data_IF_962833870983
#
_entry.id   IF_962833870983
#
_cell.length_a   1.000
_cell.length_b   1.000
_cell.length_c   1.000
_cell.angle_alpha   90.00
_cell.angle_beta   90.00
_cell.angle_gamma   90.00
#
_symmetry.space_group_name_H-M   'P 1'
#
loop_
_entity.id
_entity.type
_entity.pdbx_description
1 polymer ?
#
# COMPACT_ATOMS: atom_id res chain seq x y z
N UNK A 1 16.25 0.05 10.88
CA UNK A 1 15.28 1.67 11.23
C UNK A 1 13.96 1.18 11.84
N UNK A 2 13.46 2.16 12.84
CA UNK A 2 12.63 1.32 14.09
C UNK A 2 11.46 1.87 13.00
N UNK A 3 10.31 1.49 13.07
CA UNK A 3 8.97 1.82 12.68
C UNK A 3 7.96 2.89 13.51
N UNK A 4 8.52 3.64 14.48
CA UNK A 4 7.79 3.80 15.86
C UNK A 4 7.95 5.26 15.55
N UNK A 5 9.41 5.72 14.68
CA UNK A 5 9.33 7.42 14.98
C UNK A 5 10.13 7.79 13.37
N UNK A 6 9.87 6.91 12.13
CA UNK A 6 10.23 7.65 11.41
C UNK A 6 9.10 8.36 10.13
N UNK A 7 8.65 9.49 9.96
CA UNK A 7 8.14 10.72 9.19
C UNK A 7 8.69 10.12 7.42
N UNK A 8 9.49 9.35 7.23
CA UNK A 8 10.03 9.05 5.70
C UNK A 8 10.15 7.82 5.63
N UNK A 9 8.80 6.90 5.48
CA UNK A 9 8.75 5.37 5.60
C UNK A 9 8.83 5.04 3.86
N UNK A 10 8.99 4.54 3.53
CA UNK A 10 8.31 3.70 1.84
C UNK A 10 6.62 3.90 2.03
N UNK A 11 6.21 3.40 1.01
CA UNK A 11 4.65 3.31 0.82
C UNK A 11 4.21 1.89 1.44
N UNK A 12 3.31 1.82 1.93
CA UNK A 12 2.68 0.49 1.95
C UNK A 12 2.02 0.28 0.31
N UNK A 13 2.39 0.54 -0.46
CA UNK A 13 1.47 0.23 -1.77
C UNK A 13 1.71 -1.52 -1.87
N UNK A 14 0.47 -2.20 -2.28
CA UNK A 14 0.10 -3.08 -2.74
C UNK A 14 0.65 -3.31 -3.86
N UNK A 15 1.03 -4.42 -4.78
CA UNK A 15 2.19 -4.53 -5.51
C UNK A 15 1.66 -5.70 -5.90
N UNK A 16 0.87 -6.47 -7.63
CA UNK A 16 0.39 -7.36 -8.26
C UNK A 16 1.77 -7.88 -9.26
N UNK A 17 2.36 -9.15 -9.10
CA UNK A 17 3.19 -9.23 -10.33
C UNK A 17 2.72 -10.66 -11.15
N UNK A 18 2.62 -10.48 -12.06
CA UNK A 18 2.43 -11.84 -13.26
C UNK A 18 3.61 -12.81 -12.51
N UNK A 19 2.85 -14.02 -12.43
CA UNK A 19 3.72 -15.07 -11.52
C UNK A 19 4.96 -15.96 -12.49
N UNK A 20 4.20 -15.68 -13.62
CA UNK A 20 5.35 -16.36 -14.58
C UNK A 20 6.69 -15.54 -14.92
N UNK A 21 6.44 -14.23 -15.52
CA UNK A 21 7.84 -13.04 -15.40
C UNK A 21 7.84 -12.59 -14.58
N UNK A 22 7.30 -12.50 -13.42
CA UNK A 22 7.70 -11.36 -12.37
C UNK A 22 7.32 -10.16 -12.69
N UNK A 23 6.60 -9.49 -13.84
CA UNK A 23 6.55 -8.19 -13.95
C UNK A 23 5.52 -7.31 -13.28
N UNK A 24 5.30 -5.88 -12.79
CA UNK A 24 4.38 -5.48 -12.10
C UNK A 24 3.58 -5.65 -13.20
N UNK A 25 2.03 -5.84 -12.31
CA UNK A 25 0.96 -5.77 -13.96
C UNK A 25 0.25 -4.30 -13.24
N UNK A 26 -0.35 -4.46 -12.10
CA UNK A 26 -0.74 -3.12 -11.25
C UNK A 26 -0.44 -2.80 -9.92
N UNK A 27 -0.33 -1.65 -9.23
CA UNK A 27 -0.70 -1.61 -8.01
C UNK A 27 -1.56 -0.14 -7.59
N UNK A 28 -1.69 -0.13 -5.99
CA UNK A 28 -2.67 0.16 -5.32
C UNK A 28 -2.04 0.66 -4.15
N UNK A 29 -1.89 1.86 -4.07
CA UNK A 29 -1.45 3.01 -3.10
C UNK A 29 -2.74 3.99 -2.42
N UNK A 30 -2.92 3.71 -0.73
CA UNK A 30 -3.52 4.31 -0.26
C UNK A 30 -3.78 5.66 -0.32
N UNK A 31 -2.56 6.30 -0.46
CA UNK A 31 -2.48 7.51 -0.63
C UNK A 31 -2.78 8.42 -2.60
N UNK A 32 -2.79 7.08 -3.31
CA UNK A 32 -3.52 7.19 -4.79
C UNK A 32 -3.94 6.67 -5.52
N UNK A 33 -5.79 6.40 -4.79
CA UNK A 33 -5.91 5.03 -4.77
C UNK A 33 -6.61 4.48 -6.33
N UNK A 34 -7.14 5.67 -7.29
CA UNK A 34 -7.28 5.60 -8.18
C UNK A 34 -6.31 5.74 -9.85
N UNK A 35 -4.98 5.85 -9.25
CA UNK A 35 -4.00 5.41 -10.30
C UNK A 35 -3.13 3.90 -9.63
N UNK A 36 -3.75 2.84 -10.27
CA UNK A 36 -3.26 1.32 -10.10
C UNK A 36 -1.92 1.57 -11.35
N UNK A 37 -1.44 2.27 -12.03
CA UNK A 37 -1.02 2.15 -12.90
C UNK A 37 0.81 1.68 -12.48
N UNK A 38 1.45 1.24 -12.89
CA UNK A 38 3.19 0.77 -12.80
C UNK A 38 3.57 2.23 -12.98
N UNK A 39 4.17 2.49 -11.64
CA UNK A 39 4.69 4.03 -11.50
C UNK A 39 6.09 3.97 -12.80
N UNK A 40 6.05 5.04 -13.75
CA UNK A 40 7.40 4.95 -14.70
C UNK A 40 8.53 5.53 -13.54
N UNK A 41 9.79 4.93 -14.57
CA UNK A 41 11.43 5.16 -14.02
C UNK A 41 11.35 6.86 -13.14
N UNK A 42 11.88 6.73 -12.25
CA UNK A 42 12.06 7.75 -11.23
C UNK A 42 11.09 8.05 -10.18
N UNK A 43 9.84 7.94 -10.18
CA UNK A 43 8.58 8.27 -9.47
C UNK A 43 8.24 7.48 -8.76
N UNK A 44 7.64 7.82 -7.41
CA UNK A 44 7.81 7.24 -5.83
C UNK A 44 6.56 7.14 -5.33
N UNK A 45 6.15 6.32 -5.28
CA UNK A 45 4.77 6.12 -4.08
C UNK A 45 4.57 7.16 -2.90
N UNK A 46 3.24 7.37 -2.44
CA UNK A 46 3.16 8.00 -1.29
C UNK A 46 3.29 7.62 -0.05
N UNK A 47 4.75 8.80 0.61
CA UNK A 47 5.36 7.86 1.63
C UNK A 47 4.09 7.78 2.69
N UNK A 48 4.96 7.00 3.59
CA UNK A 48 3.55 6.27 4.98
C UNK A 48 2.52 6.27 4.65
N UNK A 49 2.05 5.84 3.74
CA UNK A 49 0.65 5.05 3.47
C UNK A 49 0.41 4.08 4.24
N UNK A 50 -0.48 3.41 4.76
CA UNK A 50 -0.72 2.59 5.75
C UNK A 50 -0.19 0.84 4.60
N UNK A 51 0.40 0.17 5.13
CA UNK A 51 0.66 -1.05 4.98
C UNK A 51 -0.13 -1.91 5.33
N UNK A 52 -0.24 -3.25 4.93
CA UNK A 52 -1.41 -4.99 5.01
C UNK A 52 -0.26 -5.42 5.82
N UNK A 53 -0.34 -6.09 7.03
CA UNK A 53 0.94 -7.36 7.16
C UNK A 53 -0.09 -8.26 7.49
N UNK A 54 -1.37 -8.21 7.68
CA UNK A 54 -2.28 -9.15 7.80
C UNK A 54 -2.54 -9.81 6.60
N UNK A 55 -3.46 -11.35 6.63
CA UNK A 55 -3.87 -12.08 5.63
C UNK A 55 -5.37 -11.46 4.84
N UNK A 56 -5.03 -11.47 3.43
CA UNK A 56 -6.32 -10.65 2.57
C UNK A 56 -7.39 -11.94 2.60
N UNK A 57 -8.50 -11.81 2.19
CA UNK A 57 -9.16 -12.59 0.96
C UNK A 57 -9.75 -12.52 0.15
N UNK A 58 -10.02 -13.50 -0.99
CA UNK A 58 -10.58 -12.90 -2.48
C UNK A 58 -11.67 -13.79 -2.41
N UNK A 59 -12.84 -13.14 -3.23
CA UNK A 59 -13.82 -13.58 -3.70
C UNK A 59 -13.82 -13.81 -5.05
N UNK A 60 -13.38 -14.65 -5.90
CA UNK A 60 -13.09 -14.86 -7.22
C UNK A 60 -14.56 -14.99 -7.89
N UNK A 61 -15.99 -15.08 -7.42
CA UNK A 61 -16.80 -15.16 -8.23
C UNK A 61 -17.11 -13.29 -8.25
N UNK A 62 -16.81 -12.43 -7.51
CA UNK A 62 -17.03 -11.30 -7.95
C UNK A 62 -15.57 -10.81 -8.00
N UNK A 63 -14.74 -11.07 -8.60
CA UNK A 63 -13.20 -10.91 -8.66
C UNK A 63 -12.85 -9.66 -7.84
N UNK A 64 -12.97 -9.83 -6.45
CA UNK A 64 -12.66 -8.97 -5.90
C UNK A 64 -11.55 -9.53 -4.61
N UNK A 65 -10.86 -8.90 -4.09
CA UNK A 65 -9.64 -8.76 -3.05
C UNK A 65 -9.83 -8.09 -1.94
N UNK A 66 -9.73 -8.20 -0.93
CA UNK A 66 -10.39 -7.26 0.39
C UNK A 66 -8.88 -7.79 1.48
N UNK A 67 -8.58 -6.40 1.76
CA UNK A 67 -7.39 -6.08 2.21
C UNK A 67 -7.39 -4.87 3.92
N UNK A 68 -7.11 -5.66 4.23
CA UNK A 68 -7.39 -5.31 5.68
C UNK A 68 -6.18 -3.94 6.51
N UNK A 69 -5.82 -2.78 5.61
CA UNK A 69 -5.47 -1.92 6.01
C UNK A 69 -4.53 -1.97 7.24
N UNK A 70 -3.55 -1.48 7.28
CA UNK A 70 -3.03 -0.73 9.25
C UNK A 70 -3.47 0.82 9.36
N UNK A 71 -3.14 1.57 9.85
CA UNK A 71 -3.14 2.73 10.21
C UNK A 71 -2.08 3.59 9.27
N UNK A 72 -2.20 5.17 9.01
CA UNK A 72 -1.31 5.30 8.64
C UNK A 72 -0.45 5.93 10.01
N UNK A 73 0.80 6.18 8.95
CA UNK A 73 1.91 5.91 10.27
C UNK A 73 2.04 8.03 11.02
N UNK A 74 2.56 8.35 11.95
CA UNK A 74 3.37 7.69 13.13
C UNK A 74 1.97 6.55 13.72
N UNK A 75 2.19 5.25 14.14
CA UNK A 75 1.25 4.75 15.35
C UNK A 75 1.12 5.23 16.15
N UNK A 76 1.50 5.90 16.62
CA UNK A 76 1.09 6.82 18.38
C UNK A 76 0.86 7.83 18.13
N UNK A 77 0.42 9.03 17.59
CA UNK A 77 -0.09 10.18 17.07
C UNK A 77 -1.13 10.34 16.73
N UNK A 78 -2.76 10.44 17.65
CA UNK A 78 -3.87 11.17 17.69
C UNK A 78 -3.79 12.73 17.95
N UNK A 79 -3.13 13.40 17.04
CA UNK A 79 -3.21 14.65 17.36
C UNK A 79 -3.84 15.53 16.49
N UNK A 80 -4.44 14.93 15.12
CA UNK A 80 -5.16 15.83 14.07
C UNK A 80 -6.49 14.69 13.84
N UNK A 81 -7.25 15.12 15.19
CA UNK A 81 -8.74 15.06 15.56
C UNK A 81 -9.07 16.33 16.05
N UNK A 82 -9.37 17.09 14.49
CA UNK A 82 -10.51 18.49 14.80
C UNK A 82 -10.94 18.39 13.50
#
# INVERSE_FOLDING_TARGET
MTDNVSIDEPSGVIRAFDVHTGKLVWNWDSGNPDDTTPLAEGKTYTRNSPNMWSMFAVDEKLGMLYLPMGNQMPDQYGGDRT
#
